data_IF_204076413680
#
_entry.id   IF_204076413680
#
_cell.length_a   1.000
_cell.length_b   1.000
_cell.length_c   1.000
_cell.angle_alpha   90.00
_cell.angle_beta   90.00
_cell.angle_gamma   90.00
#
_symmetry.space_group_name_H-M   'P 1'
#
loop_
_entity.id
_entity.type
_entity.pdbx_description
1 polymer ?
#
# COMPACT_ATOMS: atom_id res chain seq x y z
N UNK A 1 -20.64 -2.06 6.28
CA UNK A 1 -19.11 -2.30 5.68
C UNK A 1 -19.88 -0.98 4.49
N UNK A 2 -18.88 -0.43 4.46
CA UNK A 2 -18.33 0.56 2.88
C UNK A 2 -17.74 0.21 1.49
N UNK A 3 -17.82 -0.03 0.30
CA UNK A 3 -16.64 -0.24 -0.52
C UNK A 3 -16.95 1.02 -1.45
N UNK A 4 -15.81 1.55 -2.14
CA UNK A 4 -15.95 2.56 -2.91
C UNK A 4 -15.00 2.18 -4.18
N UNK A 5 -15.76 1.85 -5.15
CA UNK A 5 -15.32 1.70 -6.58
C UNK A 5 -15.04 2.42 -7.76
N UNK A 6 -13.90 3.45 -8.15
CA UNK A 6 -13.91 4.77 -8.64
C UNK A 6 -15.44 5.92 -8.17
N UNK A 7 -16.40 6.05 -8.60
CA UNK A 7 -17.48 6.81 -8.14
C UNK A 7 -18.55 6.12 -7.75
N UNK A 8 -18.36 4.83 -7.47
CA UNK A 8 -19.78 3.89 -7.07
C UNK A 8 -19.57 3.41 -6.02
N UNK A 9 -20.71 3.82 -4.77
CA UNK A 9 -20.36 3.63 -3.54
C UNK A 9 -21.43 2.58 -3.44
N UNK A 10 -21.08 1.80 -3.03
CA UNK A 10 -21.73 -0.09 -2.42
C UNK A 10 -21.51 -0.02 -0.97
N UNK A 11 -23.10 -0.28 -0.46
CA UNK A 11 -23.09 0.10 0.78
C UNK A 11 -23.61 -1.67 1.19
N UNK A 12 -23.32 -2.37 1.77
CA UNK A 12 -23.91 -3.42 1.90
C UNK A 12 -24.57 -3.49 3.26
N UNK A 13 -25.55 -3.90 3.60
CA UNK A 13 -26.85 -4.60 4.70
C UNK A 13 -25.78 -5.45 5.90
N UNK A 14 -26.21 -5.45 6.39
CA UNK A 14 -25.40 -6.19 7.42
C UNK A 14 -26.15 -7.57 6.92
N UNK A 15 -27.06 -8.61 6.26
CA UNK A 15 -27.36 -9.63 5.86
C UNK A 15 -26.52 -9.95 4.66
N UNK A 16 -26.29 -8.62 3.93
CA UNK A 16 -25.54 -9.24 2.62
C UNK A 16 -23.57 -9.42 3.47
N UNK A 17 -23.49 -8.67 4.16
CA UNK A 17 -22.14 -8.67 5.30
C UNK A 17 -22.05 -9.69 5.40
N UNK A 18 -23.22 -10.26 6.34
CA UNK A 18 -23.11 -11.82 7.04
C UNK A 18 -22.82 -12.99 5.63
N UNK A 19 -23.44 -12.89 4.88
CA UNK A 19 -23.42 -13.53 3.39
C UNK A 19 -21.99 -13.79 2.84
N UNK A 20 -21.48 -12.51 2.89
CA UNK A 20 -20.39 -12.36 2.01
C UNK A 20 -19.39 -12.98 3.00
N UNK A 21 -19.39 -12.51 4.06
CA UNK A 21 -18.22 -12.96 5.49
C UNK A 21 -18.22 -14.72 5.52
N UNK A 22 -19.46 -15.59 5.38
CA UNK A 22 -20.03 -16.72 4.94
C UNK A 22 -19.10 -17.14 4.08
N UNK A 23 -19.47 -16.84 2.97
CA UNK A 23 -18.74 -17.24 1.56
C UNK A 23 -17.13 -17.22 1.90
N UNK A 24 -16.82 -16.29 2.40
CA UNK A 24 -15.15 -15.96 2.18
C UNK A 24 -14.58 -16.52 2.83
N UNK A 25 -15.35 -17.13 3.72
CA UNK A 25 -15.00 -18.15 5.40
C UNK A 25 -14.93 -19.46 4.68
N UNK A 26 -15.55 -19.84 4.16
CA UNK A 26 -15.46 -20.80 2.59
C UNK A 26 -14.38 -21.02 1.84
N UNK A 27 -14.03 -19.66 1.55
CA UNK A 27 -12.70 -19.66 0.61
C UNK A 27 -11.45 -19.72 1.31
N UNK A 28 -10.60 -20.34 1.06
CA UNK A 28 -9.17 -20.35 1.24
C UNK A 28 -8.54 -19.61 0.57
N UNK A 29 -8.55 -18.38 0.36
CA UNK A 29 -7.91 -17.34 -0.49
C UNK A 29 -6.31 -17.53 -0.44
N UNK A 30 -5.71 -18.10 0.24
CA UNK A 30 -4.21 -18.59 0.56
C UNK A 30 -3.94 -19.47 -0.03
N UNK A 31 -4.69 -20.77 -0.44
CA UNK A 31 -4.54 -22.17 -1.03
C UNK A 31 -5.53 -22.30 -2.41
N UNK A 32 -6.52 -21.38 -2.77
CA UNK A 32 -7.38 -22.16 -3.77
C UNK A 32 -6.53 -20.97 -4.87
N UNK A 33 -6.32 -20.77 -5.60
CA UNK A 33 -6.49 -19.28 -6.60
C UNK A 33 -7.93 -19.47 -7.12
N UNK A 34 -8.81 -18.37 -7.40
CA UNK A 34 -9.54 -18.15 -8.53
C UNK A 34 -9.72 -18.66 -9.36
N UNK A 35 -10.83 -19.54 -9.83
CA UNK A 35 -10.77 -20.41 -11.43
C UNK A 35 -12.11 -19.69 -12.28
N UNK A 36 -11.79 -19.53 -13.56
CA UNK A 36 -12.36 -19.14 -14.37
C UNK A 36 -13.25 -20.58 -14.46
N UNK A 37 -14.50 -20.44 -15.41
CA UNK A 37 -15.33 -21.19 -15.91
C UNK A 37 -14.52 -22.60 -16.40
N UNK A 38 -13.69 -21.85 -17.34
CA UNK A 38 -12.41 -22.80 -18.02
C UNK A 38 -11.62 -23.63 -16.98
N UNK A 39 -11.95 -23.17 -16.06
CA UNK A 39 -10.50 -24.14 -15.22
C UNK A 39 -9.48 -23.05 -15.25
N UNK A 40 -8.76 -22.05 -15.93
CA UNK A 40 -7.86 -20.94 -15.75
C UNK A 40 -7.87 -20.48 -14.44
N UNK A 41 -6.59 -20.31 -14.03
CA UNK A 41 -5.73 -19.67 -13.34
C UNK A 41 -5.97 -18.22 -13.50
N UNK A 42 -6.98 -17.44 -11.88
CA UNK A 42 -6.27 -16.10 -11.96
C UNK A 42 -4.78 -15.91 -11.47
N UNK A 43 -4.15 -15.01 -12.34
CA UNK A 43 -2.71 -14.90 -12.62
C UNK A 43 -2.24 -14.23 -10.98
N UNK A 44 -1.39 -14.34 -10.00
CA UNK A 44 -0.95 -13.96 -9.27
C UNK A 44 -0.72 -12.66 -8.53
N UNK A 45 -0.33 -12.12 -9.51
CA UNK A 45 -1.16 -10.59 -8.74
C UNK A 45 -2.53 -10.33 -8.67
N UNK A 46 -3.46 -10.87 -9.44
CA UNK A 46 -4.90 -10.90 -9.19
C UNK A 46 -5.18 -11.22 -8.21
N UNK A 47 -4.67 -12.21 -8.24
CA UNK A 47 -4.93 -13.20 -6.55
C UNK A 47 -4.37 -12.59 -5.41
N UNK A 48 -3.77 -12.13 -5.57
CA UNK A 48 -3.34 -10.89 -4.48
C UNK A 48 -4.19 -9.96 -3.81
N UNK A 49 -4.34 -9.31 -5.20
CA UNK A 49 -5.51 -7.67 -4.88
C UNK A 49 -6.90 -8.66 -4.41
N UNK A 50 -7.48 -9.35 -5.02
CA UNK A 50 -8.27 -10.17 -4.32
C UNK A 50 -8.49 -11.07 -3.07
N UNK A 51 -7.06 -11.68 -2.26
CA UNK A 51 -7.36 -11.48 -1.60
C UNK A 51 -7.12 -10.51 0.28
N UNK A 52 -6.07 -9.39 -0.78
CA UNK A 52 -6.35 -7.96 0.05
C UNK A 52 -7.86 -7.87 0.31
N UNK A 53 -8.84 -7.76 -0.47
CA UNK A 53 -9.90 -7.12 -0.30
C UNK A 53 -10.74 -7.88 0.56
N UNK A 54 -10.87 -9.49 0.41
CA UNK A 54 -11.40 -10.51 1.19
C UNK A 54 -11.00 -10.24 2.72
N UNK A 55 -9.95 -9.99 2.73
CA UNK A 55 -9.17 -9.60 4.11
C UNK A 55 -9.77 -8.58 4.89
N UNK A 56 -10.16 -7.68 3.83
CA UNK A 56 -10.34 -6.40 4.57
C UNK A 56 -12.15 -6.74 4.57
N UNK A 57 -12.23 -7.04 4.07
CA UNK A 57 -14.24 -7.49 4.45
C UNK A 57 -13.89 -8.26 5.66
N UNK A 58 -13.23 -9.03 5.91
CA UNK A 58 -13.39 -10.29 7.03
C UNK A 58 -13.28 -9.65 8.22
N UNK A 59 -12.38 -8.22 8.60
CA UNK A 59 -11.72 -7.22 9.80
C UNK A 59 -12.79 -6.38 9.14
N UNK A 60 -14.30 -5.79 8.78
CA UNK A 60 -14.66 -5.01 8.57
C UNK A 60 -14.02 -3.53 8.37
N UNK A 61 -13.68 -3.70 7.91
CA UNK A 61 -12.62 -2.42 6.92
C UNK A 61 -13.24 -1.60 5.89
N UNK A 62 -13.27 -0.56 5.93
CA UNK A 62 -13.59 0.58 4.58
C UNK A 62 -12.84 -0.06 3.52
N UNK A 63 -13.06 -0.51 2.38
CA UNK A 63 -12.39 -0.68 1.12
C UNK A 63 -12.68 0.21 0.07
N UNK A 64 -11.57 1.20 -0.95
CA UNK A 64 -11.76 1.88 -1.82
C UNK A 64 -10.59 1.38 -2.72
N UNK A 65 -11.40 0.75 -3.95
CA UNK A 65 -10.56 0.88 -5.27
C UNK A 65 -10.63 2.12 -6.24
N UNK A 66 -9.66 2.72 -6.60
CA UNK A 66 -9.97 3.48 -7.69
C UNK A 66 -8.78 3.67 -9.04
N UNK A 67 -8.90 4.10 -10.15
CA UNK A 67 -7.70 4.24 -11.45
C UNK A 67 -7.34 5.74 -10.75
N UNK A 68 -5.86 5.73 -10.77
CA UNK A 68 -5.12 7.09 -10.83
C UNK A 68 -5.61 7.40 -12.24
N UNK A 69 -4.97 8.89 -12.51
CA UNK A 69 -4.82 9.19 -13.84
C UNK A 69 -3.20 9.27 -13.91
N UNK A 70 -3.12 8.90 -15.67
CA UNK A 70 -1.51 8.84 -15.75
C UNK A 70 -0.44 9.73 -14.72
N UNK A 71 -1.22 11.12 -14.73
CA UNK A 71 -0.06 11.66 -14.33
C UNK A 71 -0.70 12.71 -13.05
N UNK A 72 -0.21 13.01 -11.88
CA UNK A 72 -0.58 13.76 -10.53
C UNK A 72 0.05 14.79 -10.56
N UNK A 73 -0.33 15.97 -9.86
CA UNK A 73 0.70 16.84 -8.98
C UNK A 73 1.46 16.61 -8.50
N UNK A 74 2.14 17.54 -7.59
CA UNK A 74 2.95 17.41 -6.53
C UNK A 74 2.33 17.34 -5.31
N UNK A 75 1.25 18.12 -5.34
CA UNK A 75 0.19 17.77 -4.04
C UNK A 75 0.00 16.48 -3.64
N UNK A 76 -0.58 16.00 -4.97
CA UNK A 76 -1.05 14.96 -4.85
C UNK A 76 -0.29 13.89 -4.43
N UNK A 77 1.06 13.74 -5.43
CA UNK A 77 2.06 12.43 -5.51
C UNK A 77 2.12 12.97 -3.48
N UNK A 78 2.82 13.88 -3.14
CA UNK A 78 3.34 14.10 -2.00
C UNK A 78 2.16 13.75 -0.56
N UNK A 79 0.76 14.13 -0.96
CA UNK A 79 -0.34 13.03 -0.49
C UNK A 79 -0.05 11.51 -0.27
N UNK A 80 0.22 11.16 -1.85
CA UNK A 80 0.45 9.15 -2.02
C UNK A 80 1.54 9.14 -0.98
N UNK A 81 2.85 9.88 -0.92
CA UNK A 81 3.97 9.32 -0.42
C UNK A 81 3.90 9.67 0.94
N UNK A 82 2.92 10.25 1.76
CA UNK A 82 2.73 10.30 3.42
C UNK A 82 4.13 11.06 3.24
N UNK A 83 3.76 12.28 2.89
CA UNK A 83 5.45 12.91 3.37
C UNK A 83 4.63 14.63 2.97
N UNK A 84 5.29 15.38 3.69
CA UNK A 84 5.52 17.27 3.49
C UNK A 84 5.68 16.97 1.85
N UNK A 85 5.01 18.34 0.73
CA UNK A 85 5.35 18.36 0.02
C UNK A 85 6.70 19.29 -0.06
N UNK A 86 7.12 20.24 0.74
CA UNK A 86 9.02 20.61 0.60
C UNK A 86 9.83 18.92 0.66
N UNK A 87 9.29 18.00 1.50
CA UNK A 87 10.02 16.87 1.70
C UNK A 87 10.17 16.44 0.25
N UNK A 88 9.01 15.96 -0.75
CA UNK A 88 9.12 15.59 -1.67
C UNK A 88 9.69 16.47 -3.10
N UNK A 89 9.90 17.43 -3.23
CA UNK A 89 10.52 18.70 -3.67
C UNK A 89 12.23 17.88 -3.45
N UNK A 90 12.60 17.87 -2.17
CA UNK A 90 13.43 17.64 -1.81
C UNK A 90 14.38 16.11 -2.99
N UNK A 91 12.88 15.20 -2.68
CA UNK A 91 13.27 13.80 -3.23
C UNK A 91 13.29 14.35 -5.22
N UNK A 92 12.99 15.08 -5.91
CA UNK A 92 12.73 15.82 -6.86
C UNK A 92 13.75 16.25 -7.42
N UNK A 93 14.59 17.35 -6.76
CA UNK A 93 15.82 17.88 -6.31
C UNK A 93 16.73 17.14 -6.48
N UNK A 94 17.08 16.27 -5.62
CA UNK A 94 17.79 14.87 -5.43
C UNK A 94 18.13 13.82 -6.61
N UNK A 95 17.02 13.73 -7.29
CA UNK A 95 16.67 13.35 -8.98
C UNK A 95 15.98 11.87 -7.83
N UNK A 96 15.89 11.31 -6.95
CA UNK A 96 15.00 10.02 -6.46
C UNK A 96 14.03 9.69 -6.85
N UNK A 97 12.79 10.96 -7.45
CA UNK A 97 11.95 10.55 -8.13
C UNK A 97 11.73 11.85 -9.41
N UNK A 98 11.38 11.53 -10.47
CA UNK A 98 11.50 12.36 -11.90
C UNK A 98 9.40 13.25 -11.67
N UNK A 99 10.02 14.45 -12.20
CA UNK A 99 9.21 15.30 -12.37
C UNK A 99 9.21 16.09 -13.46
N UNK A 100 8.21 16.21 -14.50
CA UNK A 100 8.43 17.30 -15.24
C UNK A 100 7.32 18.21 -15.41
N UNK A 101 7.59 19.56 -16.06
CA UNK A 101 6.96 20.62 -16.05
C UNK A 101 5.68 20.63 -17.35
N UNK A 102 4.49 20.55 -17.14
CA UNK A 102 3.45 20.64 -17.69
C UNK A 102 2.76 22.37 -17.79
N UNK A 103 2.89 23.30 -18.51
CA UNK A 103 3.16 24.63 -18.39
C UNK A 103 3.68 25.14 -17.42
N UNK A 104 3.12 25.66 -16.60
CA UNK A 104 3.18 26.16 -14.91
C UNK A 104 3.43 25.41 -13.73
N UNK A 105 3.22 24.25 -13.90
CA UNK A 105 3.14 23.31 -12.88
C UNK A 105 4.24 22.15 -13.36
N UNK A 106 4.10 21.47 -12.10
CA UNK A 106 4.99 19.97 -12.11
C UNK A 106 4.03 19.09 -12.04
N UNK A 107 4.43 17.57 -13.12
CA UNK A 107 3.64 16.70 -12.89
C UNK A 107 4.83 15.28 -12.92
N UNK A 108 3.93 14.51 -11.93
CA UNK A 108 4.79 13.16 -11.83
C UNK A 108 4.16 12.18 -12.13
N UNK A 109 4.46 10.86 -13.19
CA UNK A 109 3.90 9.61 -13.28
C UNK A 109 2.97 9.03 -11.88
N UNK A 110 2.06 8.50 -12.08
CA UNK A 110 1.07 7.95 -11.03
C UNK A 110 1.99 6.91 -10.69
N UNK A 111 2.03 5.81 -11.74
CA UNK A 111 3.31 4.55 -11.33
C UNK A 111 4.46 5.13 -10.68
N UNK A 112 5.47 5.97 -10.89
CA UNK A 112 6.87 6.37 -10.64
C UNK A 112 6.29 6.58 -9.08
N UNK A 113 5.42 7.35 -8.93
CA UNK A 113 5.16 7.81 -6.93
C UNK A 113 4.36 6.60 -6.54
N UNK A 114 3.90 4.98 -6.98
CA UNK A 114 3.98 4.11 -6.47
C UNK A 114 4.77 3.74 -6.44
N UNK A 115 6.15 3.04 -7.21
CA UNK A 115 6.83 2.41 -7.27
C UNK A 115 7.99 2.91 -5.93
N UNK A 116 7.74 4.67 -5.90
CA UNK A 116 9.18 5.36 -5.15
C UNK A 116 8.47 5.22 -3.25
N UNK A 117 7.04 5.16 -3.63
CA UNK A 117 6.69 4.53 -2.40
C UNK A 117 6.51 3.53 -1.47
N UNK A 118 7.00 2.20 -2.82
CA UNK A 118 7.10 0.97 -2.19
C UNK A 118 8.73 1.28 -1.67
N UNK A 119 9.57 1.92 -2.30
CA UNK A 119 10.73 2.16 -2.13
C UNK A 119 11.36 2.76 -0.53
N UNK A 120 10.36 3.92 -0.20
CA UNK A 120 10.49 4.43 0.66
C UNK A 120 9.80 3.72 1.81
N UNK A 121 8.65 2.73 1.89
CA UNK A 121 8.49 1.90 2.82
C UNK A 121 9.68 0.79 2.97
N UNK A 122 10.19 0.39 2.29
CA UNK A 122 11.30 -0.61 2.42
C UNK A 122 12.94 0.34 3.30
N UNK A 123 12.77 1.21 2.74
CA UNK A 123 13.62 2.54 3.62
C UNK A 123 13.62 2.57 4.97
N UNK A 124 12.38 2.76 5.01
CA UNK A 124 11.79 2.98 6.70
C UNK A 124 11.79 1.77 7.19
N UNK A 125 11.06 0.58 6.65
CA UNK A 125 11.56 -0.70 7.87
C UNK A 125 12.92 -1.19 8.16
N UNK A 126 13.88 -0.61 6.54
CA UNK A 126 15.66 -1.30 7.34
C UNK A 126 16.16 -0.39 8.22
N UNK A 127 15.42 1.07 8.04
CA UNK A 127 16.18 2.03 9.25
C UNK A 127 15.30 1.46 10.44
N UNK A 128 14.21 0.94 10.66
CA UNK A 128 13.99 0.33 11.93
C UNK A 128 15.04 -0.89 12.40
N UNK A 129 15.30 -1.80 12.04
CA UNK A 129 15.78 -2.55 12.03
C UNK A 129 17.22 -2.14 12.22
N UNK A 130 17.90 -1.32 11.57
CA UNK A 130 19.02 -0.84 11.85
C UNK A 130 19.50 -0.20 13.57
N UNK A 131 18.33 0.52 13.75
CA UNK A 131 18.30 1.12 14.86
C UNK A 131 18.16 0.04 15.91
N UNK A 132 17.89 -0.87 16.09
CA UNK A 132 17.14 -2.19 16.91
C UNK A 132 19.01 -2.90 17.15
N UNK A 133 19.40 -3.54 15.54
CA UNK A 133 20.73 -3.71 15.66
C UNK A 133 21.87 -2.99 16.37
N UNK A 134 21.40 -1.59 15.94
CA UNK A 134 22.71 -0.54 16.96
C UNK A 134 22.32 -0.41 18.65
N UNK A 135 21.08 -0.62 19.15
CA UNK A 135 20.69 -0.81 20.22
C UNK A 135 21.34 -2.05 20.64
N UNK A 136 20.96 -3.46 20.45
CA UNK A 136 21.91 -4.55 20.87
C UNK A 136 23.19 -4.75 21.09
N UNK A 137 23.98 -3.90 19.92
CA UNK A 137 25.87 -3.63 20.29
C UNK A 137 26.04 -2.75 21.03
N UNK A 138 25.02 -1.62 22.13
CA UNK A 138 24.82 -1.41 22.67
C UNK A 138 25.12 -1.58 24.36
N UNK A 139 24.05 -2.33 24.26
CA UNK A 139 23.75 -3.34 25.17
C UNK A 139 24.52 -4.51 25.60
N UNK A 140 25.36 -4.93 24.56
CA UNK A 140 26.43 -5.94 24.91
C UNK A 140 27.69 -5.47 25.59
N UNK A 141 28.01 -4.12 24.88
CA UNK A 141 29.45 -3.51 25.20
C UNK A 141 29.84 -2.93 26.50
N UNK A 142 28.46 -2.93 27.36
CA UNK A 142 28.68 -2.88 28.84
C UNK A 142 29.36 -3.50 29.69
N UNK A 143 31.04 -3.47 30.16
CA UNK A 143 31.73 -4.13 31.19
C UNK A 143 30.84 -3.96 32.56
N UNK A 144 29.73 -4.56 33.15
CA UNK A 144 29.27 -4.42 34.59
C UNK A 144 30.42 -3.65 35.52
N UNK A 145 30.75 -2.38 35.72
CA UNK A 145 31.68 -2.09 36.91
C UNK A 145 31.04 -2.25 37.95
N UNK A 146 31.29 -3.27 38.68
CA UNK A 146 30.57 -4.00 39.58
C UNK A 146 31.97 -3.48 40.44
N UNK A 147 31.64 -1.94 41.68
CA UNK A 147 32.85 -1.77 42.46
C UNK A 147 32.77 -2.49 43.71
#
# INVERSE_FOLDING_TARGET
MSIAVDKEHFHLTPEEQASAEHFISGLRPDVDPLRTTDGGRLPEPLANVIAAVFRAIREDLPITVSTLPREVTTTTAASMLDVSRPTLMKYIRNGDITAHKVGAHHRLSARDVLDFAERLKERRRNAVFALMDAEEELADGNPTTTR
#
